data_IF_863479977190
#
_entry.id   IF_863479977190
#
_cell.length_a   1.000
_cell.length_b   1.000
_cell.length_c   1.000
_cell.angle_alpha   90.00
_cell.angle_beta   90.00
_cell.angle_gamma   90.00
#
_symmetry.space_group_name_H-M   'P 1'
#
loop_
_entity.id
_entity.type
_entity.pdbx_description
1 polymer ?
#
# COMPACT_ATOMS: atom_id res chain seq x y z
N UNK A 1 17.31 4.50 18.39
CA UNK A 1 16.67 3.65 18.73
C UNK A 1 17.24 2.03 18.05
N UNK A 2 17.91 1.13 19.21
CA UNK A 2 19.16 0.03 19.19
C UNK A 2 17.80 -0.73 17.70
N UNK A 3 18.73 -1.64 17.16
CA UNK A 3 18.16 -2.04 15.89
C UNK A 3 17.75 -3.55 16.70
N UNK A 4 17.30 -3.87 17.46
CA UNK A 4 17.08 -5.04 18.55
C UNK A 4 16.25 -6.43 17.67
N UNK A 5 15.71 -6.15 16.40
CA UNK A 5 15.25 -7.14 15.70
C UNK A 5 15.85 -8.43 16.02
N UNK A 6 15.27 -9.61 15.94
CA UNK A 6 16.13 -10.94 15.51
C UNK A 6 16.99 -11.35 14.58
N UNK A 7 18.20 -11.95 14.57
CA UNK A 7 19.00 -12.33 13.36
C UNK A 7 18.21 -12.63 12.25
N UNK A 8 17.32 -13.79 12.71
CA UNK A 8 16.51 -14.12 11.39
C UNK A 8 16.12 -13.05 10.59
N UNK A 9 15.63 -11.87 10.90
CA UNK A 9 14.87 -10.40 10.73
C UNK A 9 16.13 -10.13 9.26
N UNK A 10 17.21 -9.88 10.55
CA UNK A 10 18.52 -9.00 9.65
C UNK A 10 19.26 -10.07 8.67
N UNK A 11 18.99 -10.77 8.77
CA UNK A 11 19.24 -12.19 7.57
C UNK A 11 18.66 -12.43 6.64
N UNK A 12 17.49 -11.57 6.53
CA UNK A 12 16.69 -11.81 5.46
C UNK A 12 16.83 -11.57 3.94
N UNK A 13 16.67 -12.75 3.33
CA UNK A 13 17.54 -12.94 2.02
C UNK A 13 17.19 -11.90 0.62
N UNK A 14 17.46 -10.59 0.82
CA UNK A 14 17.18 -9.40 0.06
C UNK A 14 17.29 -9.93 -1.27
N UNK A 15 19.01 -9.94 -1.14
CA UNK A 15 19.17 -10.59 -3.01
C UNK A 15 18.15 -11.39 -3.35
N UNK A 16 17.79 -12.60 -2.68
CA UNK A 16 16.88 -13.78 -3.45
C UNK A 16 15.27 -12.81 -3.57
N UNK A 17 15.04 -12.18 -2.82
CA UNK A 17 13.81 -11.44 -3.00
C UNK A 17 13.68 -10.76 -4.15
N UNK A 18 15.10 -9.91 -4.13
CA UNK A 18 15.28 -8.55 -5.79
C UNK A 18 15.60 -9.50 -6.80
N UNK A 19 15.83 -11.21 -6.78
CA UNK A 19 16.71 -11.60 -7.62
C UNK A 19 14.80 -12.41 -8.17
N UNK A 20 14.35 -12.89 -7.35
CA UNK A 20 12.41 -13.38 -7.98
C UNK A 20 12.13 -12.26 -8.65
N UNK A 21 12.02 -11.07 -8.29
CA UNK A 21 11.15 -9.91 -9.04
C UNK A 21 11.68 -9.15 -10.14
N UNK A 22 13.62 -10.10 -10.53
CA UNK A 22 13.95 -9.71 -12.02
C UNK A 22 13.43 -10.77 -12.82
N UNK A 23 13.97 -12.07 -12.14
CA UNK A 23 14.08 -12.92 -13.02
C UNK A 23 12.39 -14.15 -13.40
N UNK A 24 11.56 -14.06 -12.36
CA UNK A 24 10.28 -14.33 -12.17
C UNK A 24 8.71 -13.19 -12.69
N UNK A 25 8.98 -12.07 -14.02
CA UNK A 25 8.35 -11.40 -13.57
C UNK A 25 6.77 -11.89 -13.69
N UNK A 26 5.66 -11.68 -13.07
CA UNK A 26 4.52 -11.84 -13.38
C UNK A 26 4.11 -11.08 -14.40
N UNK A 27 2.70 -12.32 -15.15
CA UNK A 27 2.58 -12.09 -16.76
C UNK A 27 2.20 -10.29 -17.21
N UNK A 28 1.24 -9.64 -15.81
CA UNK A 28 0.92 -8.66 -15.75
C UNK A 28 2.11 -7.04 -15.46
N UNK A 29 3.58 -7.76 -14.99
CA UNK A 29 4.47 -6.78 -14.97
C UNK A 29 4.74 -5.59 -15.33
N UNK A 30 4.83 -5.85 -16.95
CA UNK A 30 5.20 -4.60 -17.29
C UNK A 30 4.23 -3.58 -17.58
N UNK A 31 2.55 -3.98 -17.71
CA UNK A 31 1.81 -3.44 -17.38
C UNK A 31 1.70 -2.59 -16.05
N UNK A 32 1.90 -3.36 -15.09
CA UNK A 32 2.31 -2.39 -13.53
C UNK A 32 3.39 -1.44 -13.65
N UNK A 33 4.27 -2.20 -14.11
CA UNK A 33 5.56 -1.51 -14.45
C UNK A 33 5.00 0.38 -14.64
N UNK A 34 4.49 0.41 -16.46
CA UNK A 34 3.88 1.19 -16.76
C UNK A 34 3.40 2.00 -16.24
N UNK A 35 2.38 1.59 -15.66
CA UNK A 35 1.19 2.27 -15.11
C UNK A 35 1.96 3.28 -13.81
N UNK A 36 3.02 2.59 -12.83
CA UNK A 36 3.75 3.16 -11.74
C UNK A 36 4.55 4.11 -12.93
N UNK A 37 5.30 4.08 -13.70
CA UNK A 37 6.11 4.97 -13.98
C UNK A 37 5.18 5.98 -14.74
N UNK A 38 4.39 6.30 -15.14
CA UNK A 38 3.19 6.81 -15.59
C UNK A 38 2.89 7.72 -14.82
N UNK A 39 2.63 7.94 -13.24
CA UNK A 39 1.66 8.26 -12.41
C UNK A 39 2.29 9.96 -12.38
N UNK A 40 1.33 11.00 -11.96
CA UNK A 40 1.95 12.08 -12.23
C UNK A 40 2.36 11.95 -10.78
N UNK A 41 3.49 13.07 -10.64
CA UNK A 41 4.27 13.49 -9.16
C UNK A 41 3.40 15.03 -8.91
N UNK A 42 2.64 14.48 -7.78
CA UNK A 42 1.61 15.23 -7.20
C UNK A 42 2.21 15.53 -5.18
N UNK A 43 2.12 16.78 -5.43
CA UNK A 43 2.19 17.44 -3.97
C UNK A 43 1.54 16.31 -3.39
N UNK A 44 1.37 15.57 -2.10
CA UNK A 44 0.49 15.27 -1.18
C UNK A 44 0.40 16.08 -0.12
N UNK A 45 -0.64 16.11 0.69
CA UNK A 45 -0.90 16.86 1.23
C UNK A 45 -1.21 15.77 2.84
N UNK A 46 -2.31 16.13 3.36
CA UNK A 46 -2.65 15.58 4.99
C UNK A 46 -2.64 14.12 4.81
N UNK A 47 -2.76 13.12 5.50
CA UNK A 47 -2.83 11.44 5.08
C UNK A 47 -3.03 11.32 6.91
N UNK A 48 -4.46 9.96 6.62
CA UNK A 48 -5.31 9.76 7.63
C UNK A 48 -5.51 8.43 7.81
N UNK A 49 -4.83 7.77 8.70
CA UNK A 49 -4.96 6.14 8.77
C UNK A 49 -5.64 5.88 9.54
N UNK A 50 -6.84 6.69 10.62
CA UNK A 50 -7.48 6.10 11.82
C UNK A 50 -8.84 6.35 10.96
N UNK A 51 -9.13 6.09 9.86
CA UNK A 51 -10.62 5.89 9.08
C UNK A 51 -10.81 5.02 8.41
N UNK A 52 -12.65 4.58 8.15
CA UNK A 52 -12.20 3.52 7.08
C UNK A 52 -11.38 3.28 5.51
N UNK A 53 -11.11 4.57 5.30
CA UNK A 53 -10.11 4.33 3.81
C UNK A 53 -9.17 4.80 4.30
N UNK A 54 -7.70 4.63 3.76
CA UNK A 54 -6.22 5.01 4.01
C UNK A 54 -6.79 6.52 2.96
N UNK A 55 -6.66 7.99 3.75
CA UNK A 55 -6.60 9.07 2.72
C UNK A 55 -5.40 9.55 2.70
N UNK A 56 -5.32 9.66 1.28
CA UNK A 56 -4.35 11.10 1.33
C UNK A 56 -4.79 12.41 0.49
N UNK A 57 -4.45 13.52 0.92
CA UNK A 57 -5.22 14.80 0.41
C UNK A 57 -4.06 14.91 -0.75
N UNK A 58 -4.65 15.84 -2.02
CA UNK A 58 -3.76 15.80 -3.25
C UNK A 58 -4.29 17.73 -3.00
N UNK A 59 -4.04 18.05 -2.53
CA UNK A 59 -4.36 20.05 -2.75
C UNK A 59 -4.40 21.07 -4.06
N UNK A 60 -2.90 20.26 -5.08
CA UNK A 60 -3.13 21.03 -6.01
C UNK A 60 -2.89 20.01 -6.95
N UNK A 61 -3.63 18.85 -7.20
CA UNK A 61 -3.87 17.85 -8.41
C UNK A 61 -4.76 18.70 -9.00
N UNK A 62 -4.66 18.92 -10.32
CA UNK A 62 -5.25 19.45 -11.51
C UNK A 62 -6.50 17.94 -11.64
N UNK A 63 -6.96 18.33 -12.88
CA UNK A 63 -8.18 17.12 -12.81
C UNK A 63 -7.71 16.73 -14.07
N UNK A 64 -6.75 17.22 -14.90
CA UNK A 64 -5.89 16.18 -15.68
C UNK A 64 -4.62 15.58 -15.17
N UNK A 65 -4.21 15.76 -14.44
CA UNK A 65 -3.56 15.31 -12.99
C UNK A 65 -4.14 13.43 -12.67
N UNK A 66 -5.38 14.44 -12.13
CA UNK A 66 -6.74 13.00 -11.83
C UNK A 66 -6.57 12.30 -12.32
N UNK A 67 -7.19 12.60 -13.91
CA UNK A 67 -7.78 11.61 -15.08
C UNK A 67 -6.46 10.57 -14.87
N UNK A 68 -5.12 11.20 -15.41
CA UNK A 68 -3.79 10.45 -15.26
C UNK A 68 -3.58 9.75 -14.52
N UNK A 69 -3.93 9.83 -13.08
CA UNK A 69 -3.96 9.21 -11.76
C UNK A 69 -4.73 7.84 -11.62
N UNK A 70 -6.07 8.42 -12.42
CA UNK A 70 -6.89 6.98 -12.47
C UNK A 70 -6.43 6.12 -13.29
N UNK A 71 -6.35 6.61 -14.78
CA UNK A 71 -5.81 5.70 -15.90
C UNK A 71 -4.85 4.47 -15.17
N UNK A 72 -3.71 5.31 -14.54
CA UNK A 72 -2.33 4.87 -14.43
C UNK A 72 -2.75 3.52 -13.07
N UNK A 73 -3.47 3.94 -12.14
CA UNK A 73 -4.15 3.30 -10.85
C UNK A 73 -5.20 1.98 -11.66
N UNK A 74 -5.98 2.33 -12.86
CA UNK A 74 -6.82 1.47 -13.09
C UNK A 74 -6.10 -0.06 -13.65
N UNK A 75 -4.74 0.17 -14.26
CA UNK A 75 -3.70 -0.38 -14.83
C UNK A 75 -3.39 -1.65 -14.03
N UNK A 76 -3.13 -1.27 -12.53
CA UNK A 76 -2.99 -2.14 -11.28
C UNK A 76 -3.79 -3.08 -10.76
N UNK A 77 -5.25 -2.78 -11.23
CA UNK A 77 -6.08 -3.94 -10.69
C UNK A 77 -6.05 -5.69 -11.31
N UNK A 78 -6.36 -6.48 -10.06
CA UNK A 78 -7.20 -5.94 -9.27
C UNK A 78 -6.74 -5.46 -8.02
N UNK A 79 -7.25 -4.20 -7.22
CA UNK A 79 -6.75 -4.06 -5.96
C UNK A 79 -7.08 -4.92 -4.84
N UNK A 80 -5.96 -5.68 -3.80
CA UNK A 80 -6.74 -6.27 -3.14
C UNK A 80 -7.30 -6.33 -1.71
N UNK A 81 -5.93 -5.18 -1.24
CA UNK A 81 -6.77 -4.70 0.26
C UNK A 81 -7.01 -3.11 -0.28
N UNK A 82 -7.66 -2.54 1.15
CA UNK A 82 -7.97 -1.40 0.92
C UNK A 82 -9.34 -1.34 2.00
N UNK A 83 -10.17 -0.20 1.79
CA UNK A 83 -9.67 1.10 0.79
C UNK A 83 -8.66 1.97 0.70
N UNK A 84 -9.01 2.73 -0.25
CA UNK A 84 -7.91 3.94 -0.43
C UNK A 84 -8.70 5.15 -1.10
N UNK A 85 -8.52 6.36 -0.44
CA UNK A 85 -9.06 7.50 -1.10
C UNK A 85 -7.94 8.13 -1.27
N UNK A 86 -7.74 8.70 -2.43
CA UNK A 86 -6.56 9.65 -3.26
C UNK A 86 -6.63 10.75 -3.46
N UNK A 87 -7.12 11.82 -2.68
CA UNK A 87 -7.56 13.03 -3.22
C UNK A 87 -9.41 12.83 -3.12
N UNK A 88 -9.84 12.84 -4.62
CA UNK A 88 -11.10 12.73 -5.19
C UNK A 88 -11.56 11.45 -5.65
N UNK A 89 -10.35 10.72 -5.63
CA UNK A 89 -9.96 9.10 -6.35
C UNK A 89 -10.60 8.10 -5.18
N UNK A 90 -11.64 7.47 -5.09
CA UNK A 90 -11.71 6.30 -4.18
C UNK A 90 -11.22 4.81 -4.92
N UNK A 91 -10.40 4.29 -4.39
CA UNK A 91 -10.15 3.05 -4.72
C UNK A 91 -10.83 1.75 -3.78
N UNK A 92 -12.17 1.57 -4.30
CA UNK A 92 -12.65 0.06 -3.70
C UNK A 92 -11.67 -1.28 -4.10
N UNK A 93 -11.97 -2.03 -3.19
CA UNK A 93 -10.23 -2.96 -2.88
C UNK A 93 -11.73 -4.66 -3.09
N UNK A 94 -10.98 -5.68 -3.57
CA UNK A 94 -11.83 -6.70 -3.20
C UNK A 94 -11.66 -7.21 -1.72
N UNK A 95 -10.94 -7.15 -1.26
CA UNK A 95 -11.14 -7.27 0.52
C UNK A 95 -10.87 -5.95 1.15
N UNK A 96 -12.10 -5.95 1.95
CA UNK A 96 -12.37 -4.77 2.68
C UNK A 96 -11.41 -5.18 4.05
N UNK A 97 -10.60 -4.44 4.14
CA UNK A 97 -9.17 -4.64 5.35
C UNK A 97 -9.34 -3.48 6.17
N UNK A 98 -10.53 -2.90 6.18
CA UNK A 98 -11.09 -2.14 7.61
C UNK A 98 -12.30 -3.03 8.16
N UNK A 99 -12.84 -3.06 7.33
CA UNK A 99 -13.78 -4.69 8.29
C UNK A 99 -13.10 -5.49 9.49
N UNK A 100 -12.09 -6.08 8.44
CA UNK A 100 -11.16 -6.84 9.31
C UNK A 100 -10.46 -6.33 10.40
N UNK A 101 -9.89 -5.08 10.26
CA UNK A 101 -9.14 -4.31 11.11
C UNK A 101 -10.47 -4.28 12.15
N UNK A 102 -11.34 -3.84 12.08
CA UNK A 102 -12.71 -3.17 13.08
C UNK A 102 -12.98 -4.78 13.92
N UNK A 103 -12.91 -5.71 13.49
CA UNK A 103 -12.79 -7.29 14.15
C UNK A 103 -11.84 -7.67 14.87
N UNK A 104 -10.67 -7.33 14.53
CA UNK A 104 -9.03 -7.75 14.65
C UNK A 104 -8.86 -6.70 16.52
N UNK A 105 -8.97 -5.50 15.68
CA UNK A 105 -8.96 -4.14 16.94
C UNK A 105 -8.80 -4.40 18.25
N UNK A 106 -9.98 -4.75 18.46
CA UNK A 106 -10.55 -5.38 19.84
C UNK A 106 -10.00 -6.50 20.36
N UNK A 107 -9.59 -7.05 20.06
CA UNK A 107 -8.82 -8.80 20.40
C UNK A 107 -7.26 -8.30 20.63
N UNK A 108 -6.80 -7.50 19.34
CA UNK A 108 -4.97 -7.35 19.77
C UNK A 108 -5.26 -5.97 21.13
N UNK A 109 -5.96 -5.49 21.48
CA UNK A 109 -5.49 -4.20 22.65
C UNK A 109 -4.61 -3.48 21.69
N UNK A 110 -4.18 -2.90 22.54
CA UNK A 110 -2.61 -1.44 22.24
C UNK A 110 -1.66 -2.17 21.41
N UNK A 111 -1.61 -1.82 20.20
CA UNK A 111 0.02 -1.91 19.92
C UNK A 111 1.08 -1.52 19.76
N UNK A 112 0.57 -0.06 20.64
CA UNK A 112 1.61 1.21 20.78
C UNK A 112 3.13 0.54 21.34
N UNK A 113 4.01 1.09 20.83
CA UNK A 113 5.12 0.58 21.09
C UNK A 113 5.72 -0.98 20.56
N UNK A 114 5.05 -1.48 20.19
CA UNK A 114 4.79 -2.88 19.70
C UNK A 114 5.83 -3.25 18.40
N UNK A 115 6.55 -3.80 18.03
CA UNK A 115 7.37 -4.48 17.12
C UNK A 115 6.30 -5.53 16.13
N UNK A 116 5.91 -5.17 15.23
CA UNK A 116 4.66 -6.05 14.28
C UNK A 116 5.17 -6.70 13.03
N UNK A 117 5.55 -7.91 12.95
CA UNK A 117 5.38 -8.39 11.64
C UNK A 117 4.49 -8.66 10.65
N UNK A 118 4.20 -8.40 10.06
CA UNK A 118 2.61 -8.72 8.84
C UNK A 118 3.60 -9.54 8.10
N UNK A 119 2.89 -10.77 7.96
CA UNK A 119 3.89 -11.94 7.03
C UNK A 119 2.65 -11.95 6.06
N UNK A 120 2.77 -11.33 4.95
CA UNK A 120 1.91 -11.83 3.83
C UNK A 120 1.10 -10.41 3.68
N UNK A 121 1.89 -9.30 3.77
CA UNK A 121 1.51 -7.48 3.87
C UNK A 121 0.37 -7.38 2.47
N UNK A 122 0.50 -7.82 1.37
CA UNK A 122 0.06 -7.67 0.06
C UNK A 122 0.94 -6.35 -0.02
N UNK A 123 -0.51 -5.33 0.27
CA UNK A 123 0.08 -3.94 -0.47
C UNK A 123 0.64 -3.14 0.47
N UNK A 124 0.37 -4.01 1.75
CA UNK A 124 1.25 -3.05 3.58
C UNK A 124 0.01 -1.92 3.96
N UNK A 125 -1.53 -2.67 3.52
CA UNK A 125 -2.53 -1.31 4.19
C UNK A 125 -2.45 -1.69 5.59
N UNK A 126 -2.15 -3.01 6.74
CA UNK A 126 -2.18 -2.74 7.47
C UNK A 126 -0.68 -2.09 8.34
N UNK A 127 0.31 -1.66 7.56
CA UNK A 127 1.86 -1.50 8.34
C UNK A 127 1.50 0.27 7.48
N UNK A 128 0.49 1.00 7.41
CA UNK A 128 0.01 1.91 7.09
C UNK A 128 -0.11 2.76 8.76
#
# INVERSE_FOLDING_TARGET
MSNDWPDWITDWPKTAALQRFSANKHGDYLKWQTGIDALPRLQTGAVTLDSPAITCALPEASDADLAQMENCLRQLHPWRKGPFQLGPLHIDTEWRSDWKWDRLAPAMGSLDGQRILDIGCGNGYFGC
#
